data_IF_079060280993
#
_entry.id   IF_079060280993
#
_cell.length_a   1.000
_cell.length_b   1.000
_cell.length_c   1.000
_cell.angle_alpha   90.00
_cell.angle_beta   90.00
_cell.angle_gamma   90.00
#
_symmetry.space_group_name_H-M   'P 1'
#
loop_
_entity.id
_entity.type
_entity.pdbx_description
1 polymer ?
#
# COMPACT_ATOMS: atom_id res chain seq x y z
N UNK A 1 14.73 25.43 -43.23
CA UNK A 1 14.54 24.68 -42.01
C UNK A 1 15.13 25.01 -40.69
N UNK A 2 14.79 25.85 -40.20
CA UNK A 2 15.64 26.08 -39.06
C UNK A 2 15.41 25.39 -38.05
N UNK A 3 16.62 24.69 -37.01
CA UNK A 3 16.52 24.37 -35.90
C UNK A 3 16.78 24.70 -34.68
N UNK A 4 15.82 24.23 -33.97
CA UNK A 4 15.58 24.36 -32.09
C UNK A 4 16.77 24.29 -31.69
N UNK A 5 16.77 25.33 -30.87
CA UNK A 5 17.51 25.26 -29.65
C UNK A 5 17.73 23.59 -28.55
N UNK A 6 18.69 23.32 -28.54
CA UNK A 6 18.80 22.31 -27.83
C UNK A 6 17.25 22.29 -26.08
N UNK A 7 17.83 23.55 -25.86
CA UNK A 7 16.80 24.32 -24.13
C UNK A 7 15.72 23.76 -24.61
N UNK A 8 15.27 24.51 -26.04
CA UNK A 8 13.89 24.39 -26.09
C UNK A 8 13.30 22.46 -26.43
N UNK A 9 14.08 22.11 -27.30
CA UNK A 9 13.91 20.15 -27.39
C UNK A 9 13.70 19.88 -25.53
N UNK A 10 14.53 20.23 -24.66
CA UNK A 10 14.42 19.54 -23.41
C UNK A 10 13.04 20.33 -22.55
N UNK A 11 12.58 21.65 -23.05
CA UNK A 11 11.42 21.90 -21.82
C UNK A 11 10.64 21.17 -22.38
N UNK A 12 10.16 20.59 -23.95
CA UNK A 12 9.12 20.28 -24.77
C UNK A 12 8.93 18.42 -24.46
N UNK A 13 9.99 18.01 -23.62
CA UNK A 13 10.14 16.33 -23.21
C UNK A 13 9.52 16.65 -21.70
N UNK A 14 9.72 18.06 -20.57
CA UNK A 14 8.72 17.92 -19.43
C UNK A 14 7.58 18.12 -19.51
N UNK A 15 7.07 18.36 -20.39
CA UNK A 15 5.48 18.52 -20.49
C UNK A 15 4.91 17.61 -21.59
N UNK A 16 5.40 16.42 -21.23
CA UNK A 16 4.50 15.58 -21.84
C UNK A 16 2.96 15.15 -21.73
N UNK A 17 2.25 15.76 -21.76
CA UNK A 17 0.55 15.88 -21.65
C UNK A 17 0.51 14.56 -23.03
N UNK A 18 0.39 13.60 -22.17
CA UNK A 18 0.06 12.50 -23.30
C UNK A 18 -1.59 12.64 -24.07
N UNK A 19 -1.83 13.11 -25.20
CA UNK A 19 -2.76 13.36 -26.00
C UNK A 19 -3.22 11.91 -26.64
N UNK A 20 -3.08 10.81 -25.87
CA UNK A 20 -4.33 9.55 -26.41
C UNK A 20 -4.38 8.75 -25.37
N UNK A 21 -5.32 9.09 -24.13
CA UNK A 21 -5.96 7.84 -23.27
C UNK A 21 -7.13 7.93 -24.53
N UNK A 22 -7.36 6.25 -25.26
CA UNK A 22 -8.41 5.88 -25.75
C UNK A 22 -8.67 4.87 -24.43
N UNK A 23 -10.24 4.75 -24.28
CA UNK A 23 -10.91 4.12 -22.93
C UNK A 23 -10.92 2.98 -23.43
N UNK A 24 -9.60 2.15 -23.27
CA UNK A 24 -9.97 0.67 -22.92
C UNK A 24 -10.99 -0.01 -22.35
N UNK A 25 -11.99 0.00 -22.63
CA UNK A 25 -13.84 -0.56 -22.05
C UNK A 25 -13.11 -2.56 -21.31
N UNK A 26 -13.30 -2.59 -19.97
CA UNK A 26 -13.37 -4.04 -19.92
C UNK A 26 -14.42 -4.60 -20.29
N UNK A 27 -14.27 -5.54 -21.23
CA UNK A 27 -14.65 -6.71 -21.28
C UNK A 27 -15.11 -7.83 -20.24
N UNK A 28 -16.39 -7.31 -19.34
CA UNK A 28 -16.67 -8.51 -18.56
C UNK A 28 -17.40 -9.74 -19.28
N UNK A 29 -16.13 -11.05 -19.21
CA UNK A 29 -16.64 -12.15 -19.66
C UNK A 29 -17.46 -12.61 -19.09
N UNK A 30 -18.98 -12.45 -19.65
CA UNK A 30 -19.96 -13.26 -18.96
C UNK A 30 -19.69 -14.56 -19.50
N UNK A 31 -19.19 -15.61 -18.58
CA UNK A 31 -19.09 -16.84 -18.12
C UNK A 31 -20.37 -17.45 -17.83
N UNK A 32 -21.45 -17.40 -18.34
CA UNK A 32 -22.86 -18.28 -17.96
C UNK A 32 -22.76 -20.01 -18.06
N UNK A 33 -22.71 -20.74 -16.84
CA UNK A 33 -23.04 -22.01 -17.62
C UNK A 33 -23.99 -22.80 -18.61
N UNK A 34 -23.16 -23.22 -19.14
CA UNK A 34 -23.84 -24.06 -20.09
C UNK A 34 -23.88 -25.35 -19.58
N UNK A 35 -24.84 -25.59 -18.61
CA UNK A 35 -25.08 -27.16 -18.10
C UNK A 35 -26.44 -27.50 -18.03
N UNK A 36 -27.29 -28.59 -18.60
CA UNK A 36 -28.59 -28.72 -18.62
C UNK A 36 -29.71 -28.68 -19.18
N UNK A 37 -28.99 -28.43 -20.64
CA UNK A 37 -30.56 -29.21 -21.51
C UNK A 37 -29.89 -30.78 -22.25
N UNK A 38 -30.71 -31.83 -21.43
CA UNK A 38 -30.68 -33.28 -22.12
C UNK A 38 -31.96 -33.56 -21.00
N UNK A 39 -32.94 -33.23 -21.61
CA UNK A 39 -33.99 -34.02 -20.68
C UNK A 39 -34.91 -34.65 -21.87
N UNK A 40 -34.63 -36.13 -22.36
CA UNK A 40 -35.45 -37.04 -22.74
C UNK A 40 -36.66 -37.06 -23.23
N UNK A 41 -37.29 -37.03 -24.50
CA UNK A 41 -38.93 -37.30 -24.76
C UNK A 41 -39.14 -38.75 -24.22
N UNK A 42 -40.58 -38.40 -23.27
CA UNK A 42 -41.39 -39.70 -23.72
C UNK A 42 -42.73 -39.41 -23.91
N UNK A 43 -43.71 -40.56 -24.70
CA UNK A 43 -44.45 -40.08 -25.30
C UNK A 43 -45.89 -39.81 -25.44
N UNK A 44 -46.57 -39.59 -26.71
CA UNK A 44 -48.20 -38.96 -27.15
C UNK A 44 -49.01 -39.57 -25.89
N UNK A 45 -49.97 -38.71 -25.19
CA UNK A 45 -51.41 -39.15 -24.70
C UNK A 45 -52.49 -38.00 -25.30
N UNK A 46 -53.62 -38.65 -24.69
CA UNK A 46 -54.65 -37.92 -25.48
C UNK A 46 -54.53 -36.12 -24.33
N UNK A 47 -55.33 -35.68 -25.43
CA UNK A 47 -55.58 -33.86 -24.79
C UNK A 47 -57.04 -33.79 -24.04
N UNK A 48 -56.94 -33.67 -23.19
CA UNK A 48 -58.24 -33.11 -22.50
C UNK A 48 -58.08 -31.40 -21.66
N UNK A 49 -58.56 -30.72 -22.83
CA UNK A 49 -58.50 -29.21 -22.29
C UNK A 49 -59.47 -29.20 -21.17
N UNK A 50 -58.47 -29.18 -19.87
CA UNK A 50 -58.73 -28.41 -19.06
C UNK A 50 -58.36 -26.69 -19.12
N UNK A 51 -59.57 -25.87 -19.40
CA UNK A 51 -59.17 -24.54 -18.97
C UNK A 51 -58.61 -23.79 -17.68
N UNK A 52 -57.35 -24.11 -17.52
CA UNK A 52 -56.78 -23.20 -16.30
C UNK A 52 -56.97 -21.63 -16.68
N UNK A 53 -57.54 -21.27 -15.98
CA UNK A 53 -58.03 -19.46 -15.70
C UNK A 53 -56.66 -19.34 -15.02
N UNK A 54 -55.23 -19.23 -15.29
CA UNK A 54 -54.61 -18.83 -14.26
C UNK A 54 -54.67 -17.55 -13.95
N UNK A 55 -54.20 -16.83 -13.25
CA UNK A 55 -55.13 -14.82 -12.99
C UNK A 55 -53.46 -14.50 -13.66
N UNK A 56 -53.43 -14.00 -14.40
CA UNK A 56 -51.75 -12.87 -14.97
C UNK A 56 -51.84 -11.78 -13.67
N UNK A 57 -50.81 -12.28 -12.56
CA UNK A 57 -50.71 -11.71 -11.73
C UNK A 57 -48.90 -12.18 -11.03
N UNK A 58 -47.94 -11.60 -11.68
CA UNK A 58 -46.64 -11.46 -11.15
C UNK A 58 -45.97 -11.58 -9.51
N UNK A 59 -46.75 -10.98 -8.65
CA UNK A 59 -46.84 -10.68 -7.71
C UNK A 59 -46.81 -11.68 -6.70
N UNK A 60 -45.81 -12.23 -6.20
CA UNK A 60 -46.44 -13.28 -5.10
C UNK A 60 -46.80 -12.58 -4.02
N UNK A 61 -47.89 -13.79 -3.65
CA UNK A 61 -48.51 -12.86 -2.18
C UNK A 61 -47.90 -12.99 -0.80
N UNK A 62 -47.88 -11.58 -0.59
CA UNK A 62 -46.93 -11.77 0.57
C UNK A 62 -47.13 -12.40 1.78
N UNK A 63 -47.08 -13.78 2.13
CA UNK A 63 -46.80 -14.11 3.15
C UNK A 63 -46.80 -13.85 4.36
N UNK A 64 -47.33 -13.73 5.36
CA UNK A 64 -47.54 -13.17 6.84
C UNK A 64 -46.25 -14.01 7.57
N UNK A 65 -45.53 -12.56 7.86
CA UNK A 65 -44.10 -12.60 8.46
C UNK A 65 -44.32 -13.66 10.00
N UNK A 66 -43.74 -14.86 10.06
CA UNK A 66 -44.48 -14.96 11.86
C UNK A 66 -43.39 -14.41 12.41
N UNK A 67 -43.96 -13.31 13.63
CA UNK A 67 -43.50 -13.04 14.71
C UNK A 67 -42.38 -13.51 15.48
N UNK A 68 -40.78 -13.51 14.68
CA UNK A 68 -39.71 -13.85 15.44
C UNK A 68 -38.94 -14.43 14.18
N UNK A 69 -38.29 -13.49 13.55
CA UNK A 69 -36.99 -14.33 12.36
C UNK A 69 -35.95 -15.04 13.31
N UNK A 70 -35.29 -15.62 12.38
CA UNK A 70 -34.21 -16.30 13.02
C UNK A 70 -33.46 -15.93 13.86
N UNK A 71 -33.27 -16.19 14.53
CA UNK A 71 -31.93 -15.73 15.78
C UNK A 71 -30.64 -15.87 15.39
N UNK A 72 -30.34 -14.82 13.94
CA UNK A 72 -28.96 -15.48 13.58
C UNK A 72 -27.62 -14.70 14.45
N UNK A 73 -26.58 -15.43 14.05
CA UNK A 73 -25.66 -15.26 15.67
C UNK A 73 -25.14 -14.03 15.06
N UNK A 74 -24.69 -13.14 16.30
CA UNK A 74 -24.10 -11.93 16.06
C UNK A 74 -22.95 -11.79 15.46
N UNK A 75 -22.34 -12.44 15.72
CA UNK A 75 -20.67 -13.10 15.29
C UNK A 75 -20.82 -12.98 13.38
N UNK A 76 -21.77 -13.80 13.01
CA UNK A 76 -22.02 -13.88 11.31
C UNK A 76 -22.94 -12.44 10.82
N UNK A 77 -23.27 -12.15 11.67
CA UNK A 77 -23.93 -10.58 11.47
C UNK A 77 -22.43 -9.74 11.37
N UNK A 78 -21.62 -10.09 12.01
CA UNK A 78 -20.58 -9.04 12.24
C UNK A 78 -19.22 -8.82 10.65
N UNK A 79 -19.53 -10.99 10.73
CA UNK A 79 -18.41 -10.96 9.85
C UNK A 79 -19.16 -10.67 8.22
N UNK A 80 -20.04 -10.95 8.15
CA UNK A 80 -21.18 -10.55 7.37
C UNK A 80 -20.54 -8.80 6.33
N UNK A 81 -21.06 -8.21 7.70
CA UNK A 81 -20.92 -6.69 7.82
C UNK A 81 -19.11 -6.30 7.65
N UNK A 82 -18.64 -6.90 7.95
CA UNK A 82 -16.96 -6.44 7.58
C UNK A 82 -16.65 -7.24 5.95
N UNK A 83 -17.02 -8.33 5.71
CA UNK A 83 -17.37 -8.87 4.30
C UNK A 83 -17.62 -8.28 3.12
N UNK A 84 -18.91 -7.68 3.30
CA UNK A 84 -19.54 -7.38 2.40
C UNK A 84 -20.03 -5.84 2.52
N UNK A 85 -19.67 -5.41 3.64
CA UNK A 85 -20.46 -3.79 3.85
C UNK A 85 -18.70 -3.07 2.91
N UNK A 86 -19.20 -1.86 1.74
CA UNK A 86 -18.36 -1.31 1.66
C UNK A 86 -17.84 -0.20 2.23
N UNK A 87 -16.48 -0.76 3.13
CA UNK A 87 -15.74 0.14 4.19
C UNK A 87 -15.84 1.58 3.56
N UNK A 88 -15.63 1.51 2.51
CA UNK A 88 -14.78 3.06 1.21
C UNK A 88 -16.06 3.44 1.17
N UNK A 89 -16.16 4.84 1.51
CA UNK A 89 -17.04 6.11 1.08
C UNK A 89 -16.79 6.36 -0.74
N UNK A 90 -17.47 6.52 -1.20
CA UNK A 90 -17.62 7.22 -2.99
C UNK A 90 -16.19 7.89 -3.29
N UNK A 91 -15.91 7.63 -4.28
CA UNK A 91 -14.41 8.51 -4.58
C UNK A 91 -15.17 9.87 -4.35
N UNK A 92 -14.14 10.57 -4.25
CA UNK A 92 -14.17 12.83 -3.95
C UNK A 92 -14.09 13.17 -5.14
N UNK A 93 -15.45 14.12 -5.44
CA UNK A 93 -15.37 14.69 -6.99
C UNK A 93 -14.47 15.66 -6.27
N UNK A 94 -14.21 16.54 -6.53
CA UNK A 94 -13.85 18.03 -6.37
C UNK A 94 -14.07 19.08 -7.61
N UNK A 95 -13.86 20.00 -7.75
CA UNK A 95 -14.08 21.35 -8.16
C UNK A 95 -12.86 21.28 -9.10
N UNK A 96 -12.44 22.09 -9.98
CA UNK A 96 -11.86 22.84 -10.38
C UNK A 96 -10.75 23.39 -9.88
N UNK A 97 -11.25 23.84 -9.07
CA UNK A 97 -10.08 24.96 -8.26
C UNK A 97 -9.95 24.25 -7.23
N UNK A 98 -10.53 23.25 -6.26
CA UNK A 98 -10.41 22.93 -5.86
C UNK A 98 -8.91 21.44 -5.94
N UNK A 99 -9.41 20.66 -7.03
CA UNK A 99 -8.40 20.11 -7.77
C UNK A 99 -6.86 20.88 -7.97
N UNK A 100 -6.96 21.36 -8.33
CA UNK A 100 -5.76 22.29 -8.82
C UNK A 100 -4.91 22.49 -7.86
N UNK A 101 -5.94 22.94 -6.57
CA UNK A 101 -5.28 23.34 -5.08
C UNK A 101 -4.59 22.30 -4.66
N UNK A 102 -5.35 21.19 -4.44
CA UNK A 102 -4.67 19.81 -4.04
C UNK A 102 -3.79 19.19 -5.05
N UNK A 103 -3.52 19.18 -6.16
CA UNK A 103 -2.35 19.09 -6.98
C UNK A 103 -1.05 19.72 -6.25
N UNK A 104 -1.23 21.15 -6.81
CA UNK A 104 -0.03 21.81 -5.90
C UNK A 104 0.54 21.34 -4.79
N UNK A 105 0.04 20.80 -3.88
CA UNK A 105 0.21 20.85 -2.21
C UNK A 105 0.82 19.41 -2.66
N UNK A 106 0.29 18.56 -3.09
CA UNK A 106 0.76 17.28 -3.50
C UNK A 106 1.81 17.23 -4.55
N UNK A 107 1.96 17.97 -5.46
CA UNK A 107 3.08 18.26 -6.56
C UNK A 107 4.50 18.66 -5.61
N UNK A 108 4.10 19.57 -4.49
CA UNK A 108 5.08 20.61 -3.12
C UNK A 108 5.54 19.34 -2.25
N UNK A 109 4.67 18.65 -2.21
CA UNK A 109 4.99 17.59 -1.26
C UNK A 109 6.17 16.23 -1.37
N UNK A 110 5.54 15.89 -3.04
CA UNK A 110 6.81 15.26 -3.44
C UNK A 110 7.91 15.49 -3.86
N UNK A 111 8.16 17.32 -4.12
CA UNK A 111 9.52 17.51 -4.48
C UNK A 111 9.86 17.93 -2.94
N UNK A 112 9.31 18.19 -1.80
CA UNK A 112 9.96 18.22 -0.37
C UNK A 112 10.41 16.82 0.11
N UNK A 113 9.64 15.73 -0.74
CA UNK A 113 10.32 14.35 -0.15
C UNK A 113 11.23 13.99 -1.17
N UNK A 114 11.87 14.37 -2.27
CA UNK A 114 12.41 14.45 -2.84
C UNK A 114 13.85 14.69 -2.47
N UNK A 115 13.56 15.72 -2.31
CA UNK A 115 14.55 16.90 -1.25
C UNK A 115 15.35 16.24 -0.57
N UNK A 116 14.52 15.68 0.71
CA UNK A 116 14.57 14.65 2.05
C UNK A 116 15.34 13.95 1.53
N UNK A 117 15.36 12.83 0.73
CA UNK A 117 15.88 11.82 0.62
C UNK A 117 17.19 12.15 -0.20
N UNK A 118 17.28 12.89 -0.75
CA UNK A 118 18.53 13.60 -1.29
C UNK A 118 19.34 13.73 -0.30
N UNK A 119 18.91 14.68 0.30
CA UNK A 119 19.81 15.31 1.83
C UNK A 119 20.20 14.19 2.66
N UNK A 120 19.34 12.89 2.73
CA UNK A 120 19.82 12.10 3.54
C UNK A 120 20.83 10.61 2.75
N UNK A 121 20.85 10.51 1.44
CA UNK A 121 21.20 9.99 1.07
C UNK A 121 22.99 11.15 1.17
N UNK A 122 23.31 11.91 0.52
CA UNK A 122 23.95 12.76 0.79
C UNK A 122 24.98 12.85 2.12
N UNK A 123 24.06 12.86 3.14
CA UNK A 123 24.70 12.90 4.53
C UNK A 123 25.36 11.57 4.66
N UNK A 124 24.53 10.42 4.26
CA UNK A 124 25.05 9.14 4.57
C UNK A 124 26.49 8.38 3.60
N UNK A 125 26.63 9.70 2.17
CA UNK A 125 28.03 9.26 1.25
C UNK A 125 28.76 10.33 2.25
N UNK A 126 29.10 11.39 2.95
CA UNK A 126 29.62 12.42 3.78
C UNK A 126 29.85 11.37 4.83
N UNK A 127 29.38 10.50 5.43
CA UNK A 127 29.58 9.79 6.21
C UNK A 127 30.50 8.62 6.21
N UNK A 128 29.66 7.84 5.19
CA UNK A 128 30.97 6.65 4.21
C UNK A 128 32.98 7.15 3.96
N UNK A 129 32.32 8.53 2.94
CA UNK A 129 33.51 9.40 2.69
C UNK A 129 34.64 9.38 3.88
N UNK A 130 33.72 10.16 5.07
CA UNK A 130 34.53 10.16 6.42
C UNK A 130 35.41 9.15 7.14
N UNK A 131 34.41 7.75 7.01
CA UNK A 131 34.65 6.67 7.89
C UNK A 131 36.37 5.99 6.17
N UNK A 132 35.90 5.98 5.16
CA UNK A 132 37.04 5.63 4.34
C UNK A 132 38.17 6.29 4.54
N UNK A 133 38.24 7.75 4.62
CA UNK A 133 39.37 8.39 4.47
C UNK A 133 40.00 7.90 5.98
N UNK A 134 39.28 8.10 7.16
CA UNK A 134 39.85 7.66 8.47
C UNK A 134 40.32 5.99 8.45
N UNK A 135 39.89 5.10 7.93
CA UNK A 135 40.72 4.07 7.78
C UNK A 135 41.59 3.64 6.95
N UNK A 136 41.78 4.50 5.89
CA UNK A 136 42.70 5.25 4.79
C UNK A 136 44.38 5.53 5.46
N UNK A 137 43.99 6.40 6.25
CA UNK A 137 44.93 6.95 7.28
C UNK A 137 45.47 6.12 8.44
N UNK A 138 44.42 5.22 9.18
CA UNK A 138 44.91 3.93 9.52
C UNK A 138 46.11 2.89 9.07
N UNK A 139 45.11 3.02 7.44
CA UNK A 139 45.86 1.76 7.12
C UNK A 139 47.59 1.85 6.74
N UNK A 140 47.66 3.45 6.11
CA UNK A 140 49.27 4.19 5.79
C UNK A 140 49.66 4.67 6.53
N UNK A 141 48.86 5.77 7.24
CA UNK A 141 49.70 6.54 8.40
C UNK A 141 50.13 6.37 9.91
N UNK A 142 49.04 5.75 10.81
CA UNK A 142 49.68 5.30 11.39
C UNK A 142 50.85 4.72 11.85
N UNK A 143 52.04 4.27 10.95
CA UNK A 143 53.15 3.72 10.87
C UNK A 143 53.04 2.12 11.62
N UNK A 144 52.31 1.43 11.48
CA UNK A 144 51.76 0.07 12.32
C UNK A 144 52.11 -1.24 11.41
N UNK A 145 52.17 -0.47 10.10
CA UNK A 145 52.07 -1.70 8.98
C UNK A 145 50.40 -2.13 8.54
N UNK A 146 50.05 -1.37 8.89
CA UNK A 146 48.38 -1.31 8.63
C UNK A 146 47.53 -2.46 10.16
N UNK A 147 48.22 -2.53 11.12
CA UNK A 147 47.83 -3.33 12.12
C UNK A 147 46.37 -3.26 12.49
N UNK A 148 45.96 -1.93 12.60
CA UNK A 148 44.93 -1.07 13.87
C UNK A 148 44.01 -1.30 12.70
N UNK A 149 44.51 -0.96 11.61
CA UNK A 149 43.40 -0.97 10.24
C UNK A 149 42.89 -2.62 10.43
N UNK A 150 43.93 -3.40 10.10
CA UNK A 150 43.22 -4.75 10.54
C UNK A 150 42.63 -5.48 11.56
N UNK A 151 42.86 -5.03 12.37
CA UNK A 151 41.64 -4.66 13.95
C UNK A 151 40.34 -4.36 13.61
N UNK A 152 40.53 -3.00 13.46
CA UNK A 152 39.12 -2.54 12.97
C UNK A 152 38.27 -3.07 11.99
N UNK A 153 38.32 -3.71 11.24
CA UNK A 153 37.65 -4.76 10.11
C UNK A 153 37.15 -5.90 10.35
N UNK A 154 37.69 -6.27 11.58
CA UNK A 154 37.13 -7.88 12.88
C UNK A 154 35.55 -7.58 13.18
N UNK A 155 34.33 -8.35 12.29
CA UNK A 155 33.46 -8.45 12.68
C UNK A 155 32.64 -9.04 13.96
N UNK A 156 33.72 -9.38 14.51
CA UNK A 156 33.15 -10.25 15.47
C UNK A 156 32.04 -9.71 16.47
N UNK A 157 30.85 -10.43 16.62
CA UNK A 157 29.80 -10.26 17.63
C UNK A 157 29.01 -9.30 17.14
N UNK A 158 29.21 -8.87 15.78
CA UNK A 158 28.26 -7.46 14.74
C UNK A 158 27.16 -8.24 14.65
N UNK A 159 26.81 -10.37 14.06
CA UNK A 159 25.68 -10.19 13.73
C UNK A 159 25.35 -11.55 14.76
N UNK A 160 25.91 -11.45 15.58
CA UNK A 160 25.26 -12.38 17.07
C UNK A 160 24.69 -11.84 17.95
N UNK A 161 25.52 -9.98 18.22
CA UNK A 161 24.98 -10.02 20.05
C UNK A 161 24.02 -8.45 19.54
N UNK A 162 24.12 -8.25 17.90
CA UNK A 162 23.76 -7.07 17.30
C UNK A 162 23.17 -5.51 18.21
N UNK A 163 22.49 -4.72 18.55
CA UNK A 163 22.27 -3.46 19.19
C UNK A 163 21.70 -3.25 20.06
N UNK A 164 22.69 -3.01 21.49
CA UNK A 164 21.40 -3.26 22.60
C UNK A 164 20.11 -2.84 22.12
N UNK A 165 19.60 -3.40 23.05
CA UNK A 165 17.94 -2.90 23.17
C UNK A 165 17.57 -1.72 23.92
N UNK A 166 18.67 -1.58 24.35
CA UNK A 166 18.10 -0.21 25.39
C UNK A 166 18.37 0.99 24.30
N UNK A 167 18.98 0.75 23.45
CA UNK A 167 19.26 1.67 22.27
C UNK A 167 18.17 2.14 21.76
N UNK A 168 17.60 0.57 21.20
CA UNK A 168 16.33 0.46 20.34
C UNK A 168 15.50 1.44 20.05
N UNK A 169 15.36 2.28 21.31
CA UNK A 169 13.76 3.44 22.33
C UNK A 169 13.81 3.88 20.54
N UNK A 170 12.79 3.96 20.44
CA UNK A 170 12.15 4.85 19.21
C UNK A 170 11.65 5.92 19.97
N UNK A 171 11.76 7.41 18.90
CA UNK A 171 11.51 8.72 19.16
C UNK A 171 10.27 8.92 19.58
N UNK A 172 9.50 9.45 20.37
CA UNK A 172 8.57 9.81 21.12
C UNK A 172 7.84 11.47 20.63
N UNK A 173 6.44 11.48 20.37
CA UNK A 173 6.57 12.94 20.52
C UNK A 173 6.14 13.87 21.71
N UNK A 174 6.43 12.77 23.11
CA UNK A 174 6.88 13.90 24.01
C UNK A 174 7.93 12.95 25.45
N UNK A 175 8.22 13.81 25.72
CA UNK A 175 9.66 13.36 26.64
C UNK A 175 9.04 12.74 27.66
N UNK A 176 9.74 11.64 28.30
CA UNK A 176 9.46 10.93 29.51
C UNK A 176 9.28 11.71 30.43
N UNK A 177 8.45 11.72 31.67
CA UNK A 177 7.84 12.60 32.70
C UNK A 177 9.87 12.64 33.40
N UNK A 178 10.65 11.28 33.52
CA UNK A 178 12.46 11.41 33.76
C UNK A 178 13.01 11.26 32.13
N UNK A 179 13.51 12.47 31.52
CA UNK A 179 13.83 12.04 30.16
C UNK A 179 15.44 11.52 30.24
N UNK A 180 16.01 11.36 31.20
CA UNK A 180 17.45 10.74 31.18
C UNK A 180 17.48 10.17 32.36
N UNK A 181 18.32 8.83 32.73
CA UNK A 181 18.48 8.33 33.60
C UNK A 181 20.20 8.46 34.05
N UNK A 182 19.92 9.27 34.91
CA UNK A 182 21.75 9.64 35.57
C UNK A 182 22.22 9.30 36.40
N UNK A 183 21.44 8.65 37.26
CA UNK A 183 22.09 7.13 37.98
C UNK A 183 22.39 5.62 37.48
N UNK A 184 22.31 5.45 36.36
CA UNK A 184 22.55 4.33 35.66
C UNK A 184 24.23 4.07 35.58
N UNK A 185 23.62 2.62 35.93
CA UNK A 185 24.75 1.43 36.84
C UNK A 185 25.05 0.36 36.35
N UNK A 186 26.28 -0.50 36.00
CA UNK A 186 26.27 -1.43 35.09
C UNK A 186 25.40 -2.50 36.05
N UNK A 187 24.48 -3.15 35.84
CA UNK A 187 23.85 -4.58 35.58
C UNK A 187 25.22 -5.32 36.37
N UNK A 188 25.00 -5.88 37.60
CA UNK A 188 26.00 -7.00 37.82
C UNK A 188 25.59 -8.03 37.35
N UNK A 189 26.44 -8.99 36.21
CA UNK A 189 26.31 -10.61 35.89
C UNK A 189 25.63 -11.36 36.83
N UNK A 190 24.50 -11.65 36.46
CA UNK A 190 23.57 -12.92 36.79
C UNK A 190 24.39 -14.16 36.50
#
# INVERSE_FOLDING_TARGET
MRSLSPALASLANVFRIPMSLTPARPTVSRVCHETLARRSSPPLGPITAAMQSAPFSSTSSMAKRKSGGPNVDKRITLIRYFLYHPLTPRPLRFSRNRYLRHWTIHRAWQLFQAKQRSAHELELERQYQAMQSACEELRVGAGDGGRLFRKSMIKKGIFTDMFPIEYGRMQTEYPAGEGWNHDWKRPERR
#
